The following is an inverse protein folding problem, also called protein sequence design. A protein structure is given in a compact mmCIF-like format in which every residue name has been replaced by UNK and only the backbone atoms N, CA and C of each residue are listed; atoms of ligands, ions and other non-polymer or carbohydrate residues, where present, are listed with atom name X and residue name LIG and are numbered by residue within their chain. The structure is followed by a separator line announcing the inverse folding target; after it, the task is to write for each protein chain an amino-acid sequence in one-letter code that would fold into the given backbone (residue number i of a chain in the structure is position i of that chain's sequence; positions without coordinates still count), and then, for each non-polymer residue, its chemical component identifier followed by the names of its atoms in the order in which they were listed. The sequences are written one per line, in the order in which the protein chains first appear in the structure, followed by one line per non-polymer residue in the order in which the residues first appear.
data_IF_608341254580
#
_entry.id   IF_608341254580
#
_cell.length_a   1.000
_cell.length_b   1.000
_cell.length_c   1.000
_cell.angle_alpha   90.00
_cell.angle_beta   90.00
_cell.angle_gamma   90.00
#
_symmetry.space_group_name_H-M   'P 1'
#
loop_
_entity.id
_entity.type
_entity.pdbx_description
1 polymer ?
#
# COMPACT_ATOMS: atom_id res chain seq x y z
N UNK A 1 -14.14 4.29 -21.39
CA UNK A 1 -13.47 3.12 -22.26
C UNK A 1 -11.76 3.72 -22.80
N UNK A 2 -11.71 5.28 -23.33
CA UNK A 2 -10.63 5.43 -24.04
C UNK A 2 -9.60 5.82 -22.63
N UNK A 3 -9.90 6.25 -21.03
CA UNK A 3 -9.44 6.00 -19.85
C UNK A 3 -8.81 5.19 -19.22
N UNK A 4 -9.90 3.59 -19.56
CA UNK A 4 -9.12 2.16 -19.18
C UNK A 4 -8.04 1.73 -19.68
N UNK A 5 -8.20 2.33 -20.94
CA UNK A 5 -7.67 1.22 -22.05
C UNK A 5 -6.07 2.01 -21.83
N UNK A 6 -5.17 3.61 -21.35
CA UNK A 6 -4.67 4.35 -20.95
C UNK A 6 -4.18 3.54 -19.99
N UNK A 7 -4.56 3.32 -18.58
CA UNK A 7 -4.28 2.61 -17.44
C UNK A 7 -3.59 1.57 -18.01
N UNK A 8 -4.36 0.38 -18.46
CA UNK A 8 -4.12 -0.85 -19.07
C UNK A 8 -2.58 -1.07 -19.90
N UNK A 9 -2.51 0.29 -20.73
CA UNK A 9 -1.17 0.84 -20.77
C UNK A 9 0.13 0.67 -20.42
N UNK A 10 -0.50 2.15 -19.73
CA UNK A 10 0.21 2.22 -18.44
C UNK A 10 1.00 0.88 -17.53
N UNK A 11 0.04 0.18 -17.25
CA UNK A 11 0.48 -0.98 -16.03
C UNK A 11 0.96 -1.87 -17.44
N UNK A 12 0.75 -2.11 -18.19
CA UNK A 12 1.56 -3.40 -19.41
C UNK A 12 2.56 -2.38 -19.64
N UNK A 13 3.26 -1.45 -19.79
CA UNK A 13 3.99 -0.72 -20.08
C UNK A 13 5.20 -1.03 -18.45
N UNK A 14 4.55 -0.39 -17.30
CA UNK A 14 5.41 -0.70 -15.93
C UNK A 14 5.60 -2.35 -15.73
N UNK A 15 4.53 -3.38 -16.19
CA UNK A 15 4.98 -4.70 -15.89
C UNK A 15 5.47 -5.29 -16.79
N UNK A 16 5.73 -4.72 -17.71
CA UNK A 16 7.07 -5.39 -18.72
C UNK A 16 8.48 -4.75 -18.67
N UNK A 17 8.51 -3.58 -17.98
CA UNK A 17 9.78 -3.19 -17.49
C UNK A 17 10.50 -3.66 -16.23
N UNK A 18 9.23 -4.34 -15.11
CA UNK A 18 9.11 -5.36 -14.06
C UNK A 18 10.08 -6.56 -14.48
N UNK A 19 9.60 -7.49 -15.66
CA UNK A 19 9.84 -8.39 -16.09
C UNK A 19 11.67 -8.37 -17.18
N UNK A 20 12.07 -7.45 -17.44
CA UNK A 20 13.51 -7.25 -17.84
C UNK A 20 13.91 -6.81 -16.57
N UNK A 21 14.23 -6.36 -15.25
CA UNK A 21 15.15 -6.40 -14.49
C UNK A 21 15.00 -7.63 -13.48
N UNK A 22 13.72 -8.03 -13.49
CA UNK A 22 13.48 -9.65 -12.29
C UNK A 22 14.89 -10.53 -13.00
N UNK A 23 15.54 -10.68 -14.26
CA UNK A 23 16.44 -12.01 -14.85
C UNK A 23 16.98 -12.44 -13.73
N UNK A 24 17.15 -11.88 -12.17
CA UNK A 24 18.44 -12.51 -11.65
C UNK A 24 17.49 -13.23 -10.19
N UNK A 25 17.23 -14.58 -10.78
CA UNK A 25 16.41 -15.36 -9.74
C UNK A 25 17.28 -15.49 -8.10
N UNK A 26 16.05 -14.94 -7.26
CA UNK A 26 16.32 -15.34 -5.29
C UNK A 26 15.80 -17.09 -5.16
N UNK A 27 17.76 -17.33 -4.26
CA UNK A 27 17.58 -18.35 -3.87
C UNK A 27 16.97 -18.41 -2.63
N UNK A 28 16.15 -19.26 -2.19
CA UNK A 28 15.14 -19.62 -1.45
C UNK A 28 15.92 -19.67 0.40
N UNK A 29 15.65 -18.94 1.15
CA UNK A 29 16.40 -19.34 2.71
C UNK A 29 16.04 -20.48 3.17
N UNK A 30 16.52 -20.84 3.84
CA UNK A 30 16.32 -21.73 4.93
C UNK A 30 15.68 -21.13 6.45
N UNK A 31 14.64 -22.07 7.24
CA UNK A 31 14.08 -22.04 8.20
C UNK A 31 14.66 -21.93 9.56
N UNK A 32 15.45 -21.05 10.57
CA UNK A 32 16.10 -21.38 11.75
C UNK A 32 15.14 -20.97 12.87
N UNK A 33 15.02 -22.42 13.95
CA UNK A 33 14.06 -21.99 15.15
C UNK A 33 15.05 -21.58 16.53
N UNK A 34 14.03 -20.93 17.22
CA UNK A 34 14.40 -21.22 18.47
C UNK A 34 15.27 -19.95 19.17
N UNK A 35 14.48 -19.10 20.10
CA UNK A 35 15.28 -18.03 21.29
C UNK A 35 14.84 -19.19 22.23
N UNK A 36 16.41 -19.17 22.61
CA UNK A 36 16.31 -19.75 24.45
C UNK A 36 16.31 -19.19 25.22
N UNK A 37 16.54 -19.81 26.50
CA UNK A 37 17.02 -18.63 27.93
C UNK A 37 17.94 -17.38 27.88
N UNK A 38 17.35 -16.89 29.07
CA UNK A 38 18.39 -15.89 29.79
C UNK A 38 19.13 -16.01 30.27
N UNK A 39 20.41 -15.63 30.63
CA UNK A 39 21.70 -15.59 31.17
C UNK A 39 21.61 -14.67 32.46
N UNK A 40 21.29 -15.41 33.34
CA UNK A 40 21.17 -14.57 34.37
C UNK A 40 22.57 -13.66 34.80
N UNK A 41 24.08 -14.13 34.52
CA UNK A 41 25.16 -13.10 35.11
C UNK A 41 25.37 -11.76 34.30
N UNK A 42 24.57 -12.06 32.75
CA UNK A 42 25.02 -10.81 31.49
C UNK A 42 23.80 -10.38 31.41
N UNK A 43 22.48 -10.64 31.84
CA UNK A 43 21.29 -10.21 31.71
C UNK A 43 20.99 -10.09 30.11
N UNK A 44 21.81 -11.06 29.84
CA UNK A 44 21.09 -10.91 27.76
C UNK A 44 21.07 -12.39 27.78
N UNK A 45 20.42 -12.72 26.45
CA UNK A 45 19.37 -14.29 25.82
C UNK A 45 21.16 -14.50 26.29
N UNK A 46 21.42 -16.05 26.53
CA UNK A 46 22.15 -16.92 26.17
C UNK A 46 22.87 -17.14 24.65
N UNK A 47 21.33 -16.99 23.68
CA UNK A 47 21.19 -16.57 22.01
C UNK A 47 22.13 -15.88 21.48
N UNK A 48 22.62 -14.46 22.77
CA UNK A 48 23.50 -13.26 22.35
C UNK A 48 24.79 -14.32 21.94
N UNK A 49 25.63 -14.59 22.74
CA UNK A 49 26.73 -15.07 22.25
C UNK A 49 26.87 -16.10 21.37
N UNK A 50 26.16 -16.49 21.57
CA UNK A 50 25.96 -18.07 20.13
C UNK A 50 25.77 -17.29 18.93
N UNK A 51 24.72 -15.89 18.91
CA UNK A 51 24.45 -15.02 17.81
C UNK A 51 26.03 -13.93 17.28
N UNK A 52 26.81 -13.84 17.97
CA UNK A 52 27.99 -13.33 17.61
C UNK A 52 29.10 -14.54 17.71
N UNK A 53 29.01 -15.66 17.35
CA UNK A 53 29.69 -16.48 16.43
C UNK A 53 28.90 -17.19 15.38
N UNK A 54 27.58 -16.86 15.37
CA UNK A 54 27.13 -16.82 13.82
C UNK A 54 27.33 -16.24 12.94
N UNK A 55 27.35 -15.11 13.52
CA UNK A 55 27.34 -13.46 12.47
C UNK A 55 28.73 -13.35 12.16
N UNK A 56 30.02 -14.24 12.90
CA UNK A 56 31.45 -14.24 12.01
C UNK A 56 31.21 -15.63 10.65
N UNK A 57 30.55 -16.40 11.03
CA UNK A 57 30.57 -17.70 9.96
C UNK A 57 29.10 -17.23 8.58
N UNK A 58 28.02 -16.25 8.70
CA UNK A 58 27.16 -16.05 7.76
C UNK A 58 27.73 -15.26 6.38
N UNK A 59 26.92 -15.88 5.34
CA UNK A 59 27.25 -15.27 3.71
C UNK A 59 27.27 -13.40 4.04
N UNK A 60 27.77 -13.31 2.96
CA UNK A 60 27.75 -11.44 3.03
C UNK A 60 26.26 -11.11 2.77
N UNK A 61 25.95 -11.94 1.82
CA UNK A 61 24.09 -11.75 1.72
C UNK A 61 23.15 -11.67 2.81
N UNK A 62 23.18 -12.78 4.58
CA UNK A 62 22.90 -12.62 5.32
C UNK A 62 23.14 -11.40 6.54
N UNK A 63 23.98 -11.59 6.19
CA UNK A 63 24.86 -10.07 7.01
C UNK A 63 24.04 -8.80 6.48
N UNK A 64 23.81 -8.54 5.39
CA UNK A 64 23.03 -7.31 5.40
C UNK A 64 21.38 -7.62 5.60
N UNK A 65 20.60 -8.28 5.97
CA UNK A 65 19.22 -9.08 7.05
C UNK A 65 19.44 -8.47 8.17
N UNK A 66 20.56 -8.94 8.67
CA UNK A 66 21.29 -8.32 10.01
C UNK A 66 21.48 -7.08 10.34
N UNK A 67 22.16 -6.80 9.72
CA UNK A 67 22.49 -5.14 9.49
C UNK A 67 21.46 -3.69 10.01
N UNK A 68 20.28 -4.31 9.75
CA UNK A 68 19.09 -3.39 10.22
C UNK A 68 19.25 -3.31 12.09
N UNK A 69 18.33 -5.01 11.75
CA UNK A 69 18.43 -5.65 13.22
C UNK A 69 19.39 -5.42 14.36
N UNK A 70 20.81 -5.06 13.82
CA UNK A 70 22.05 -5.05 14.81
C UNK A 70 21.48 -3.03 14.99
N UNK A 71 21.87 -2.27 13.90
CA UNK A 71 21.41 -1.11 13.87
C UNK A 71 20.37 -0.79 15.23
N UNK A 72 19.04 -1.26 14.56
CA UNK A 72 18.38 -1.04 15.39
C UNK A 72 18.33 -1.30 17.37
N UNK A 73 18.69 -2.87 17.28
CA UNK A 73 19.09 -3.01 18.65
C UNK A 73 20.31 -1.90 19.50
N UNK A 74 20.82 -1.00 18.85
CA UNK A 74 22.19 -0.82 19.18
C UNK A 74 21.09 0.45 19.61
N UNK A 75 20.58 1.08 18.73
CA UNK A 75 19.38 2.48 18.82
C UNK A 75 18.52 2.04 20.07
N UNK A 76 18.36 0.68 20.36
CA UNK A 76 17.09 0.58 20.89
C UNK A 76 17.96 0.38 22.89
N UNK A 77 19.12 -0.46 22.77
CA UNK A 77 19.59 -0.42 23.95
C UNK A 77 20.43 0.75 24.67
N UNK A 78 19.79 1.85 23.91
CA UNK A 78 20.20 3.41 24.68
C UNK A 78 18.39 3.57 25.02
N UNK A 79 17.21 3.63 24.59
CA UNK A 79 16.40 3.81 24.94
C UNK A 79 15.31 2.80 24.99
N UNK A 80 15.00 2.93 26.55
CA UNK A 80 13.68 1.76 27.13
C UNK A 80 12.67 1.80 26.70
N UNK A 81 12.25 2.65 26.15
CA UNK A 81 10.60 3.07 25.89
C UNK A 81 10.72 2.72 24.24
N UNK A 82 11.84 2.80 23.43
CA UNK A 82 11.91 2.31 22.08
C UNK A 82 11.75 0.88 21.83
N UNK A 83 12.82 0.16 23.09
CA UNK A 83 12.82 -1.45 23.15
C UNK A 83 11.70 -1.99 23.31
N UNK A 84 10.72 -1.45 24.10
CA UNK A 84 9.53 -1.94 24.51
C UNK A 84 8.48 -2.03 22.77
N UNK A 85 8.28 -0.50 22.57
CA UNK A 85 7.62 -0.74 21.48
C UNK A 85 8.23 -1.46 20.61
N UNK A 86 9.49 -2.25 19.99
CA UNK A 86 9.96 -2.93 18.94
C UNK A 86 9.01 -3.97 19.23
N UNK A 87 9.52 -4.87 20.73
CA UNK A 87 8.93 -6.05 21.47
C UNK A 87 7.42 -6.31 20.94
N UNK A 88 6.68 -5.15 21.16
CA UNK A 88 5.31 -5.45 20.98
C UNK A 88 5.22 -5.75 19.30
N UNK A 89 5.78 -4.60 18.48
CA UNK A 89 5.48 -4.40 16.94
C UNK A 89 5.94 -6.22 16.39
N UNK A 90 7.22 -6.66 16.67
CA UNK A 90 7.70 -7.47 16.76
C UNK A 90 6.96 -9.04 17.16
N UNK A 91 6.73 -9.08 18.05
CA UNK A 91 5.78 -10.05 18.63
C UNK A 91 4.13 -10.07 17.97
N UNK A 92 3.31 -8.41 17.24
CA UNK A 92 2.56 -8.54 17.05
C UNK A 92 2.74 -8.79 15.17
N UNK A 93 3.71 -8.71 14.72
CA UNK A 93 3.75 -8.69 13.42
C UNK A 93 4.19 -10.04 13.09
N UNK A 94 5.24 -11.32 13.69
CA UNK A 94 5.55 -12.49 13.68
C UNK A 94 4.21 -13.70 13.96
N UNK A 95 3.35 -13.07 15.60
CA UNK A 95 1.74 -13.59 15.06
C UNK A 95 1.59 -13.91 13.95
N UNK A 96 1.31 -12.94 12.57
CA UNK A 96 0.95 -12.96 11.47
C UNK A 96 1.95 -13.64 10.68
N UNK A 97 2.57 -14.01 10.90
CA UNK A 97 3.67 -14.96 10.12
C UNK A 97 3.09 -15.32 8.69
N UNK A 98 1.87 -16.57 9.22
CA UNK A 98 1.37 -17.44 8.23
C UNK A 98 0.55 -16.31 7.20
N UNK A 99 -0.10 -15.37 7.29
CA UNK A 99 -0.60 -14.31 6.85
C UNK A 99 0.29 -13.91 5.45
N UNK A 100 1.80 -13.09 6.05
CA UNK A 100 2.70 -12.09 5.69
C UNK A 100 3.12 -13.50 4.72
N UNK A 101 3.30 -14.76 4.66
CA UNK A 101 4.05 -15.79 4.18
C UNK A 101 3.38 -16.15 3.23
N UNK A 102 1.40 -16.36 3.43
CA UNK A 102 0.89 -16.55 2.44
C UNK A 102 0.67 -15.35 1.25
N UNK A 103 0.55 -14.08 1.84
CA UNK A 103 0.42 -13.08 0.97
C UNK A 103 1.45 -12.44 -0.05
N UNK A 104 2.82 -12.54 0.92
CA UNK A 104 3.98 -11.69 0.43
C UNK A 104 4.97 -12.64 -0.32
N UNK A 105 4.63 -13.89 0.32
CA UNK A 105 6.09 -15.04 0.35
C UNK A 105 7.16 -14.99 0.95
N UNK A 106 7.00 -14.23 2.39
CA UNK A 106 7.88 -13.39 3.08
C UNK A 106 7.48 -13.62 4.63
N UNK A 107 8.33 -14.32 5.15
CA UNK A 107 8.29 -14.40 6.66
C UNK A 107 9.09 -12.90 7.14
N UNK A 108 7.98 -12.37 8.61
CA UNK A 108 8.16 -11.16 9.00
C UNK A 108 9.15 -11.25 9.59
N UNK A 109 9.92 -10.06 9.17
CA UNK A 109 11.13 -9.42 9.71
C UNK A 109 11.49 -8.25 9.47
N UNK A 110 12.45 -7.61 10.65
CA UNK A 110 12.55 -5.61 10.29
C UNK A 110 13.48 -5.49 9.29
N UNK A 111 13.43 -5.97 8.13
CA UNK A 111 14.12 -5.88 6.59
C UNK A 111 13.50 -4.71 5.68
N UNK A 112 14.59 -4.13 4.67
CA UNK A 112 14.10 -3.27 4.13
C UNK A 112 12.59 -3.54 3.38
N UNK A 113 12.94 -5.23 2.65
CA UNK A 113 11.74 -5.47 1.88
C UNK A 113 10.35 -5.59 2.45
N UNK A 114 10.87 -6.52 3.50
CA UNK A 114 9.27 -6.18 4.51
C UNK A 114 9.07 -4.79 4.64
N UNK A 115 9.23 -3.68 4.70
CA UNK A 115 8.79 -2.68 5.21
C UNK A 115 8.22 -2.16 4.14
N UNK A 116 8.98 -2.67 2.81
CA UNK A 116 8.02 -1.65 1.43
C UNK A 116 7.00 -2.39 1.09
N UNK A 117 6.93 -4.23 1.32
CA UNK A 117 5.65 -4.91 0.76
C UNK A 117 4.66 -4.34 1.69
N UNK A 118 5.07 -3.89 3.13
CA UNK A 118 3.95 -3.93 4.08
C UNK A 118 3.22 -1.91 3.86
N UNK A 119 4.46 -1.59 3.17
CA UNK A 119 3.55 0.72 2.86
C UNK A 119 3.21 0.23 1.24
N UNK A 120 3.40 -1.09 0.36
CA UNK A 120 3.23 -0.92 -0.92
C UNK A 120 1.80 -1.22 -0.52
N UNK A 121 1.37 -2.62 0.36
CA UNK A 121 0.16 -3.13 0.82
C UNK A 121 -0.87 -2.21 1.20
N UNK A 122 -0.43 -1.37 2.45
CA UNK A 122 -1.66 0.33 2.62
C UNK A 122 -1.03 0.97 1.80
N UNK A 123 -0.74 1.18 1.07
CA UNK A 123 -0.85 2.06 0.01
C UNK A 123 -2.18 1.50 -0.86
N UNK A 124 -1.83 0.25 -1.45
CA UNK A 124 -2.37 -0.55 -2.24
C UNK A 124 -4.21 -0.44 -1.73
N UNK A 125 -4.34 -0.83 -0.56
CA UNK A 125 -5.47 -0.70 0.03
C UNK A 125 -6.09 1.23 -0.12
N UNK A 126 -6.02 1.94 0.11
CA UNK A 126 -6.26 3.69 0.44
C UNK A 126 -6.42 3.92 -0.29
N UNK A 127 -5.72 3.02 -1.60
CA UNK A 127 -5.74 3.05 -3.65
C UNK A 127 -7.03 2.54 -3.69
N UNK A 128 -7.53 1.54 -3.38
CA UNK A 128 -8.56 0.93 -3.45
C UNK A 128 -9.89 1.73 -2.86
N UNK A 129 -9.54 1.51 -1.70
CA UNK A 129 -11.21 2.16 -1.17
C UNK A 129 -12.03 3.04 -2.16
N UNK A 130 -11.70 4.25 -2.19
CA UNK A 130 -12.39 5.05 -3.68
C UNK A 130 -13.32 4.04 -4.36
N UNK A 131 -12.68 3.25 -5.35
CA UNK A 131 -13.24 2.60 -5.99
C UNK A 131 -14.05 1.32 -5.44
N UNK A 132 -13.45 0.85 -4.83
CA UNK A 132 -14.47 -0.16 -4.26
C UNK A 132 -15.60 0.74 -3.32
N UNK A 133 -15.62 1.30 -2.73
CA UNK A 133 -17.01 2.66 -2.25
C UNK A 133 -18.02 2.93 -3.66
N UNK A 134 -17.09 2.76 -4.80
CA UNK A 134 -18.12 3.35 -5.42
C UNK A 134 -18.61 2.44 -6.22
N UNK A 135 -18.50 1.17 -6.55
CA UNK A 135 -19.03 -0.49 -6.78
C UNK A 135 -20.02 -0.69 -6.17
N UNK A 136 -19.36 -0.94 -4.95
CA UNK A 136 -20.16 -1.65 -3.62
C UNK A 136 -20.61 -0.77 -2.54
N UNK A 137 -22.21 -0.18 -2.60
CA UNK A 137 -22.48 0.80 -1.50
C UNK A 137 -22.65 -0.10 -0.37
N UNK A 138 -21.32 -0.54 0.18
CA UNK A 138 -21.72 -1.16 1.44
C UNK A 138 -20.97 -0.08 2.59
N UNK A 139 -21.11 -0.65 3.75
CA UNK A 139 -20.91 -0.24 4.94
C UNK A 139 -19.22 0.44 4.72
N UNK A 140 -18.71 1.46 5.14
CA UNK A 140 -17.70 2.06 5.10
C UNK A 140 -16.68 0.92 5.95
N UNK A 141 -17.03 0.49 6.83
CA UNK A 141 -16.52 -1.08 7.31
C UNK A 141 -15.92 -2.15 6.60
N UNK A 142 -17.00 -2.42 5.87
CA UNK A 142 -17.12 -3.66 4.26
C UNK A 142 -16.12 -3.46 3.42
N UNK A 143 -16.49 -2.14 3.14
CA UNK A 143 -15.40 -1.43 1.56
C UNK A 143 -14.32 -1.28 2.55
N UNK A 144 -13.41 -1.28 3.28
CA UNK A 144 -12.30 -1.04 4.00
C UNK A 144 -11.63 -2.68 4.12
N UNK A 145 -12.66 -3.70 4.55
CA UNK A 145 -12.40 -5.38 4.73
C UNK A 145 -12.37 -5.83 2.92
N UNK A 146 -12.91 -5.29 2.03
CA UNK A 146 -13.12 -5.85 0.71
C UNK A 146 -11.97 -5.30 -0.19
N UNK A 147 -11.35 -3.79 0.20
CA UNK A 147 -9.93 -3.00 -0.30
C UNK A 147 -9.08 -3.99 0.15
N UNK A 148 -9.01 -4.45 1.42
CA UNK A 148 -7.92 -5.46 2.10
C UNK A 148 -7.85 -6.34 1.39
N UNK A 149 -9.09 -7.11 1.23
CA UNK A 149 -9.17 -8.73 0.30
C UNK A 149 -8.65 -8.68 -0.48
N UNK A 150 -8.80 -7.12 -1.82
CA UNK A 150 -8.42 -7.20 -3.40
C UNK A 150 -6.67 -6.92 -2.89
N UNK A 151 -6.08 -6.16 -2.39
CA UNK A 151 -4.87 -6.00 -1.84
C UNK A 151 -3.90 -7.06 -1.34
N UNK A 152 -4.71 -7.85 -0.48
CA UNK A 152 -3.88 -9.32 -0.64
C UNK A 152 -4.10 -10.69 -1.65
N UNK A 153 -4.98 -10.29 -2.32
CA UNK A 153 -5.15 -10.90 -3.55
C UNK A 153 -4.10 -10.56 -4.52
N UNK A 154 -3.91 -9.05 -4.81
CA UNK A 154 -2.83 -8.59 -5.39
C UNK A 154 -1.14 -9.20 -5.10
N UNK A 155 -1.32 -8.93 -3.25
CA UNK A 155 -0.28 -9.69 -2.64
C UNK A 155 0.09 -10.76 -3.16
N UNK A 156 -0.85 -11.85 -3.09
CA UNK A 156 -0.47 -13.03 -3.50
C UNK A 156 0.19 -13.24 -5.43
N UNK A 157 0.23 -12.68 -5.83
CA UNK A 157 -0.02 -12.66 -7.65
C UNK A 157 1.73 -12.53 -7.25
N UNK A 158 2.34 -12.49 -6.39
CA UNK A 158 3.80 -11.54 -6.33
C UNK A 158 4.36 -10.25 -6.47
N UNK A 159 3.38 -9.14 -7.10
CA UNK A 159 3.65 -8.15 -7.55
C UNK A 159 3.87 -7.24 -6.93
N UNK A 160 3.27 -6.94 -5.70
CA UNK A 160 3.95 -6.42 -4.13
C UNK A 160 5.40 -6.94 -4.05
N UNK A 161 5.58 -7.93 -3.89
CA UNK A 161 7.44 -8.32 -3.52
C UNK A 161 7.92 -8.15 -4.69
N UNK A 162 8.18 -8.46 -6.05
CA UNK A 162 8.89 -8.10 -6.79
C UNK A 162 8.90 -6.10 -6.67
N UNK A 163 8.18 -5.49 -6.41
CA UNK A 163 8.18 -4.17 -6.45
C UNK A 163 8.88 -3.89 -5.31
N UNK A 164 8.70 -4.29 -3.90
CA UNK A 164 9.65 -4.19 -2.61
C UNK A 164 11.11 -5.16 -3.00
N UNK A 165 11.58 -5.24 -3.76
CA UNK A 165 12.86 -6.01 -4.25
C UNK A 165 13.33 -5.01 -4.78
N UNK A 166 12.39 -4.60 -5.78
CA UNK A 166 13.31 -3.45 -6.58
C UNK A 166 13.59 -2.13 -5.71
N UNK A 167 12.73 -2.13 -5.13
CA UNK A 167 13.04 -1.04 -4.43
C UNK A 167 14.16 -0.88 -3.41
N UNK A 168 14.41 -2.24 -2.42
CA UNK A 168 15.23 -2.94 -1.99
C UNK A 168 16.64 -2.50 -2.72
N UNK A 169 16.79 -2.95 -3.84
CA UNK A 169 17.84 -2.31 -4.86
C UNK A 169 18.35 -1.09 -5.38
N UNK A 170 16.74 -0.36 -5.18
CA UNK A 170 17.26 1.01 -5.36
C UNK A 170 17.70 1.77 -4.24
N UNK A 171 17.35 1.25 -2.90
CA UNK A 171 17.77 1.95 -1.59
C UNK A 171 19.70 1.79 -1.29
N UNK A 172 19.68 0.59 -2.13
CA UNK A 172 21.04 0.23 -1.84
C UNK A 172 22.22 1.10 -3.02
N UNK A 173 21.53 2.00 -4.05
CA UNK A 173 22.42 2.41 -4.86
C UNK A 173 21.00 3.89 -4.82
N UNK A 174 22.55 4.62 -4.15
CA UNK A 174 21.57 6.03 -3.88
C UNK A 174 21.01 6.69 -4.90
N UNK A 175 21.86 6.74 -6.26
CA UNK A 175 21.39 7.14 -7.52
C UNK A 175 19.90 7.07 -8.12
N UNK A 176 20.09 5.27 -8.16
CA UNK A 176 18.37 4.91 -8.01
C UNK A 176 16.98 4.97 -7.35
N UNK A 177 17.94 5.19 -6.12
CA UNK A 177 16.61 5.82 -5.09
C UNK A 177 16.25 7.30 -5.82
N UNK A 178 17.41 8.23 -5.99
CA UNK A 178 16.98 9.60 -6.39
C UNK A 178 16.41 9.64 -8.01
N UNK A 179 16.12 8.72 -8.70
CA UNK A 179 15.51 8.41 -9.84
C UNK A 179 14.17 8.15 -9.36
N UNK A 180 14.02 6.91 -8.41
CA UNK A 180 12.52 6.68 -8.41
C UNK A 180 11.97 7.32 -7.51
N UNK A 181 12.59 8.80 -6.49
CA UNK A 181 11.71 9.54 -5.87
C UNK A 181 11.76 10.54 -7.25
N UNK A 182 12.20 11.28 -8.26
CA UNK A 182 11.56 11.32 -9.31
C UNK A 182 10.07 11.00 -9.93
N UNK A 183 10.23 9.45 -10.01
CA UNK A 183 9.48 8.72 -10.79
C UNK A 183 8.05 8.88 -10.07
N UNK A 184 8.00 8.84 -8.66
CA UNK A 184 7.25 8.56 -7.64
C UNK A 184 6.22 10.28 -7.58
N UNK A 185 7.40 11.43 -7.64
CA UNK A 185 6.94 12.45 -7.61
C UNK A 185 6.05 13.17 -8.92
N UNK A 186 6.83 12.22 -9.80
CA UNK A 186 5.83 12.55 -11.22
C UNK A 186 4.35 11.57 -11.49
N UNK A 187 4.65 10.69 -10.88
CA UNK A 187 3.19 9.90 -10.76
C UNK A 187 1.98 10.42 -9.75
N UNK A 188 2.88 11.00 -8.39
CA UNK A 188 1.45 11.91 -7.58
C UNK A 188 1.22 13.10 -8.51
N UNK A 189 2.15 13.61 -9.15
CA UNK A 189 1.59 15.11 -9.76
C UNK A 189 0.77 14.55 -10.74
N UNK A 190 0.97 13.43 -11.82
CA UNK A 190 0.46 12.86 -12.58
C UNK A 190 -1.16 12.92 -11.64
N UNK A 191 -1.27 11.86 -11.36
CA UNK A 191 -2.85 11.29 -10.70
C UNK A 191 -3.60 12.23 -9.97
N UNK A 192 -2.64 13.46 -9.29
CA UNK A 192 -3.43 14.71 -8.96
C UNK A 192 -3.88 15.27 -10.20
N UNK A 193 -3.35 15.29 -10.55
CA UNK A 193 -3.93 16.33 -12.18
C UNK A 193 -4.92 15.91 -12.82
N UNK A 194 -5.47 14.58 -13.08
CA UNK A 194 -6.01 13.64 -13.61
C UNK A 194 -7.20 13.71 -12.57
N UNK A 195 -7.34 13.53 -11.60
CA UNK A 195 -8.22 13.60 -10.50
C UNK A 195 -8.91 14.84 -9.93
N UNK A 196 -8.02 16.36 -10.35
CA UNK A 196 -8.43 17.65 -10.34
C UNK A 196 -9.57 17.64 -11.48
N UNK A 197 -9.39 17.03 -12.59
CA UNK A 197 -10.12 17.23 -13.75
C UNK A 197 -11.07 16.16 -13.95
N UNK A 198 -11.47 15.05 -13.44
CA UNK A 198 -12.13 14.50 -13.11
C UNK A 198 -13.35 15.07 -11.91
N UNK A 199 -12.86 15.70 -11.02
CA UNK A 199 -13.57 16.79 -10.12
C UNK A 199 -14.27 17.76 -11.27
N UNK A 200 -13.60 18.69 -11.52
CA UNK A 200 -14.10 19.52 -12.21
C UNK A 200 -15.06 18.60 -13.40
N UNK A 201 -15.08 18.12 -14.25
CA UNK A 201 -16.20 17.48 -15.18
C UNK A 201 -17.37 16.75 -14.51
N UNK A 202 -16.64 16.28 -12.91
CA UNK A 202 -17.91 16.01 -12.04
C UNK A 202 -19.02 17.09 -11.83
N UNK A 203 -18.38 18.15 -11.10
CA UNK A 203 -19.14 19.44 -10.72
C UNK A 203 -19.83 20.33 -12.06
N UNK A 204 -18.79 19.91 -13.42
CA UNK A 204 -19.88 20.51 -14.55
C UNK A 204 -21.15 19.90 -14.75
N UNK A 205 -21.29 18.74 -14.65
CA UNK A 205 -21.94 17.71 -15.02
C UNK A 205 -24.05 17.97 -13.83
N UNK A 206 -23.47 18.22 -12.64
CA UNK A 206 -24.35 18.11 -11.47
C UNK A 206 -24.41 19.40 -11.98
N UNK A 207 -24.04 20.37 -12.08
CA UNK A 207 -24.18 21.91 -12.07
C UNK A 207 -25.25 22.05 -13.89
N UNK A 208 -25.19 20.91 -14.71
CA UNK A 208 -25.86 21.12 -15.81
C UNK A 208 -26.92 20.14 -15.15
N UNK A 209 -27.04 18.94 -14.35
CA UNK A 209 -28.60 18.42 -14.38
C UNK A 209 -29.08 19.05 -13.14
N UNK A 210 -28.49 20.22 -12.57
CA UNK A 210 -29.20 21.06 -11.42
C UNK A 210 -30.06 22.46 -12.32
N UNK A 211 -29.33 22.68 -13.07
CA UNK A 211 -29.73 23.59 -14.69
C UNK A 211 -31.05 23.15 -14.97
N UNK A 212 -30.88 21.71 -15.45
CA UNK A 212 -31.58 20.87 -16.53
C UNK A 212 -33.05 21.13 -15.43
N UNK A 213 -32.57 20.32 -14.34
CA UNK A 213 -33.75 19.97 -13.42
C UNK A 213 -34.90 21.59 -12.94
N UNK A 214 -34.13 22.78 -12.86
CA UNK A 214 -34.61 23.70 -12.40
C UNK A 214 -35.69 24.60 -13.59
N UNK A 215 -35.23 24.39 -14.66
CA UNK A 215 -35.54 24.76 -15.73
C UNK A 215 -37.33 23.60 -16.33
N UNK A 216 -36.68 22.71 -15.80
CA UNK A 216 -38.11 21.88 -16.04
C UNK A 216 -39.36 22.04 -14.83
N UNK A 217 -38.61 22.27 -13.69
CA UNK A 217 -39.44 22.44 -12.87
C UNK A 217 -40.11 24.40 -12.94
N UNK A 218 -39.43 25.02 -13.34
CA UNK A 218 -40.38 26.07 -13.80
C UNK A 218 -41.06 26.25 -15.15
N UNK A 219 -41.12 25.27 -15.85
CA UNK A 219 -42.02 25.17 -16.87
C UNK A 219 -42.78 24.24 -16.27
N UNK A 220 -42.68 23.26 -15.52
CA UNK A 220 -44.28 22.71 -15.04
C UNK A 220 -45.10 23.68 -14.18
N UNK A 221 -44.59 24.63 -13.45
CA UNK A 221 -45.16 25.34 -12.69
C UNK A 221 -45.87 26.94 -12.85
N UNK A 222 -45.28 26.74 -14.42
CA UNK A 222 -45.52 28.14 -15.34
C UNK A 222 -47.27 27.73 -15.83
N UNK A 223 -46.90 26.40 -16.64
CA UNK A 223 -48.41 25.25 -16.78
C UNK A 223 -48.79 25.27 -15.92
N UNK A 224 -48.63 24.97 -14.68
CA UNK A 224 -49.68 24.90 -13.28
C UNK A 224 -50.20 26.58 -13.05
N UNK A 225 -49.40 27.56 -13.36
CA UNK A 225 -50.10 28.82 -13.54
C UNK A 225 -51.17 29.23 -14.12
N UNK A 226 -50.47 28.94 -15.52
CA UNK A 226 -51.42 29.13 -16.83
C UNK A 226 -52.75 28.39 -16.89
N UNK A 227 -52.83 26.73 -16.05
CA UNK A 227 -54.29 26.20 -16.17
C UNK A 227 -55.08 26.84 -15.13
N UNK A 228 -54.06 27.37 -13.93
CA UNK A 228 -55.38 27.71 -12.71
C UNK A 228 -55.63 29.44 -13.17
N UNK A 229 -55.03 29.75 -13.68
CA UNK A 229 -55.73 31.52 -14.16
C UNK A 229 -56.26 31.43 -15.60
N UNK A 230 -56.52 29.74 -16.08
CA UNK A 230 -57.86 29.59 -17.37
C UNK A 230 -59.26 28.99 -16.42
N UNK A 231 -59.11 28.92 -15.20
CA UNK A 231 -60.35 28.16 -14.88
C UNK A 231 -60.94 28.82 -13.88
N UNK A 232 -61.07 30.40 -13.81
CA UNK A 232 -61.91 30.94 -12.77
C UNK A 232 -62.51 32.31 -13.84
N UNK A 233 -62.94 32.70 -14.98
CA UNK A 233 -63.64 33.63 -15.52
C UNK A 233 -65.48 32.83 -15.74
N UNK A 234 -65.70 32.12 -15.19
CA UNK A 234 -67.04 31.70 -15.67
C UNK A 234 -67.71 32.66 -14.45
N UNK A 235 -67.99 33.61 -14.66
CA UNK A 235 -68.97 34.37 -13.96
C UNK A 235 -69.65 35.34 -15.04
#
# INVERSE_FOLDING_TARGET
MKKILVYLFIFLLTSNFISVVSAEQPNLMPSIPGLGEINENTGLPSSFEKFKSLSDNLSETEKSKTYLYQEWTKLFAKNDKFAAVFFYTDMFFSTFDPIWENIFGIKFSWSWEFIFCLTIWIMLIILLYMPVSQVISLNPFLTAVASVIIASLVGKSGEIKRAADTMTFAVKNIWLAVVCLIIAIMIIVIYVAIFKKLGKESEEDEIKKAKESIKLHGKISSEALKKGYSGDTGI
#
